data_IF_564969643730
#
_entry.id   IF_564969643730
#
_cell.length_a   1.000
_cell.length_b   1.000
_cell.length_c   1.000
_cell.angle_alpha   90.00
_cell.angle_beta   90.00
_cell.angle_gamma   90.00
#
_symmetry.space_group_name_H-M   'P 1'
#
loop_
_entity.id
_entity.type
_entity.pdbx_description
1 polymer ?
#
# COMPACT_ATOMS: atom_id res chain seq x y z
N UNK A 1 11.03 -22.39 8.53
CA UNK A 1 10.89 -21.19 8.18
C UNK A 1 11.21 -20.77 10.13
N UNK A 2 11.93 -21.33 11.04
CA UNK A 2 11.65 -21.40 12.59
C UNK A 2 12.29 -19.82 12.84
N UNK A 3 12.87 -19.42 11.96
CA UNK A 3 14.23 -18.56 12.44
C UNK A 3 13.95 -16.87 12.33
N UNK A 4 12.68 -16.56 12.00
CA UNK A 4 12.10 -15.69 11.83
C UNK A 4 11.26 -14.68 12.49
N UNK A 5 10.89 -15.79 13.69
CA UNK A 5 9.17 -15.44 14.19
C UNK A 5 8.89 -14.05 14.97
N UNK A 6 10.30 -13.36 15.34
CA UNK A 6 10.51 -12.45 15.70
C UNK A 6 10.47 -10.83 15.08
N UNK A 7 10.70 -11.10 13.49
CA UNK A 7 10.86 -10.29 12.38
C UNK A 7 9.77 -9.13 12.64
N UNK A 8 9.72 -7.83 12.46
CA UNK A 8 9.06 -6.88 12.69
C UNK A 8 9.15 -6.35 11.66
N UNK A 9 10.01 -6.15 10.82
CA UNK A 9 10.27 -5.12 9.72
C UNK A 9 11.11 -5.51 8.54
N UNK A 10 10.37 -5.43 7.66
CA UNK A 10 11.10 -6.12 6.58
C UNK A 10 10.71 -5.21 5.40
N UNK A 11 11.76 -5.38 4.42
CA UNK A 11 11.66 -4.23 3.41
C UNK A 11 12.11 -4.43 2.04
N UNK A 12 11.89 -4.02 1.27
CA UNK A 12 12.06 -4.31 -0.01
C UNK A 12 12.41 -2.75 -1.20
N UNK A 13 12.59 -1.71 -0.14
CA UNK A 13 12.95 -0.45 -0.44
C UNK A 13 13.72 -0.79 -1.77
N UNK A 14 14.22 -0.25 -2.80
CA UNK A 14 15.17 -0.21 -3.74
C UNK A 14 15.73 -1.55 -4.25
N UNK A 15 14.53 -2.33 -4.10
CA UNK A 15 14.76 -3.91 -4.32
C UNK A 15 14.13 -3.97 -6.11
N UNK A 16 15.11 -5.10 -6.72
CA UNK A 16 14.34 -5.76 -7.98
C UNK A 16 13.33 -6.69 -7.74
N UNK A 17 12.11 -6.66 -6.99
CA UNK A 17 11.01 -7.81 -6.67
C UNK A 17 10.09 -8.02 -7.65
N UNK A 18 9.57 -8.90 -8.41
CA UNK A 18 9.06 -8.76 -9.35
C UNK A 18 7.39 -9.76 -8.48
N UNK A 19 7.59 -10.46 -7.98
CA UNK A 19 6.21 -11.79 -7.50
C UNK A 19 6.95 -11.55 -5.69
N UNK A 20 5.70 -11.42 -4.62
CA UNK A 20 5.54 -10.91 -3.51
C UNK A 20 5.84 -12.70 -3.16
N UNK A 21 6.89 -13.14 -2.49
CA UNK A 21 7.05 -14.11 -1.43
C UNK A 21 6.28 -14.31 -0.61
N UNK A 22 5.21 -15.65 -1.00
CA UNK A 22 3.92 -16.27 0.10
C UNK A 22 4.79 -16.37 1.03
N UNK A 23 5.90 -16.39 1.64
CA UNK A 23 6.79 -16.80 3.21
C UNK A 23 6.30 -15.56 3.74
N UNK A 24 6.45 -14.38 2.87
CA UNK A 24 6.19 -13.35 4.27
C UNK A 24 5.23 -13.05 5.11
N UNK A 25 4.03 -12.96 4.44
CA UNK A 25 2.36 -13.73 4.45
C UNK A 25 2.05 -14.33 6.10
N UNK A 26 3.36 -14.97 6.56
CA UNK A 26 3.67 -16.21 7.58
C UNK A 26 4.07 -15.16 8.62
N UNK A 27 5.02 -13.96 8.33
CA UNK A 27 5.72 -13.73 9.64
C UNK A 27 4.37 -13.16 10.67
N UNK A 28 4.28 -13.87 12.11
CA UNK A 28 3.34 -13.30 12.68
C UNK A 28 3.63 -12.42 13.67
N UNK A 29 4.78 -11.43 13.65
CA UNK A 29 5.06 -10.71 14.42
C UNK A 29 5.45 -9.33 13.06
N UNK A 30 5.22 -9.51 12.03
CA UNK A 30 5.57 -8.52 11.33
C UNK A 30 4.41 -7.44 11.42
N UNK A 31 5.33 -5.78 11.62
CA UNK A 31 4.97 -4.54 11.98
C UNK A 31 5.26 -4.04 11.03
N UNK A 32 6.02 -3.74 10.02
CA UNK A 32 6.40 -2.76 8.90
C UNK A 32 7.07 -4.00 7.67
N UNK A 33 6.10 -3.57 6.36
CA UNK A 33 6.69 -3.89 5.31
C UNK A 33 6.40 -2.87 4.02
N UNK A 34 7.51 -2.97 3.57
CA UNK A 34 8.38 -2.12 2.71
C UNK A 34 8.25 -2.19 1.63
N UNK A 35 7.60 -2.53 0.32
CA UNK A 35 6.90 -2.81 -0.84
C UNK A 35 7.68 -2.17 -1.86
N UNK A 36 8.20 -0.89 -1.69
CA UNK A 36 8.70 0.68 -2.35
C UNK A 36 10.21 -0.17 -3.67
N UNK A 37 9.72 -1.38 -4.18
CA UNK A 37 10.34 -1.77 -4.99
C UNK A 37 11.08 -0.83 -6.14
N UNK A 38 11.84 -0.96 -6.74
CA UNK A 38 12.40 -0.23 -7.90
C UNK A 38 12.35 -1.17 -9.09
N UNK A 39 12.20 -0.49 -10.30
CA UNK A 39 12.73 -0.39 -11.65
C UNK A 39 11.68 -2.08 -12.03
N UNK A 40 10.84 -2.38 -11.25
CA UNK A 40 9.59 -3.03 -11.53
C UNK A 40 8.29 -3.36 -11.14
N UNK A 41 7.41 -4.01 -11.50
CA UNK A 41 5.90 -4.07 -11.49
C UNK A 41 5.95 -5.30 -10.24
N UNK A 42 5.35 -4.90 -9.05
CA UNK A 42 5.47 -6.35 -8.10
C UNK A 42 4.10 -6.62 -8.32
N UNK A 43 3.98 -8.13 -8.80
CA UNK A 43 2.47 -8.76 -8.35
C UNK A 43 2.82 -9.22 -7.03
N UNK A 44 1.38 -8.49 -6.36
CA UNK A 44 1.18 -8.63 -4.92
C UNK A 44 -0.05 -10.06 -5.30
N UNK A 45 -0.02 -10.80 -4.12
CA UNK A 45 -1.17 -11.90 -4.33
C UNK A 45 -2.53 -11.29 -3.22
N UNK A 46 -3.78 -11.75 -2.77
CA UNK A 46 -4.96 -11.38 -2.28
C UNK A 46 -4.08 -12.12 -0.49
N UNK A 47 -2.94 -11.87 -0.15
CA UNK A 47 -2.40 -12.07 1.30
C UNK A 47 -1.87 -11.27 2.31
N UNK A 48 -2.52 -10.37 1.50
CA UNK A 48 -2.08 -8.71 2.87
C UNK A 48 -3.10 -8.60 4.05
N UNK A 49 -4.07 -9.43 3.93
CA UNK A 49 -5.03 -9.12 4.43
C UNK A 49 -5.26 -10.58 5.85
N UNK A 50 -4.46 -11.16 5.98
CA UNK A 50 -3.98 -12.30 6.72
C UNK A 50 -2.81 -11.99 7.62
N UNK A 51 -1.83 -10.57 7.72
CA UNK A 51 -1.00 -9.88 8.27
C UNK A 51 -1.41 -8.81 9.03
N UNK A 52 -2.11 -9.65 10.16
CA UNK A 52 -2.87 -8.77 11.38
C UNK A 52 -2.21 -7.71 12.10
N UNK A 53 -0.87 -7.52 12.40
CA UNK A 53 0.14 -7.00 13.13
C UNK A 53 0.89 -5.95 12.12
N UNK A 54 0.59 -5.69 10.64
CA UNK A 54 1.19 -4.77 10.23
C UNK A 54 0.06 -3.38 10.71
N UNK A 55 1.43 -2.41 11.31
CA UNK A 55 1.15 -1.10 11.51
C UNK A 55 1.84 0.16 10.23
N UNK A 56 2.51 -0.58 9.48
CA UNK A 56 3.08 0.03 8.38
C UNK A 56 3.06 -0.58 7.47
N UNK A 57 2.25 0.39 6.23
CA UNK A 57 2.51 -0.52 5.00
C UNK A 57 2.63 0.65 3.59
N UNK A 58 3.88 0.41 3.32
CA UNK A 58 4.29 1.11 2.00
C UNK A 58 3.93 0.36 0.95
N UNK A 59 3.15 0.89 -0.21
CA UNK A 59 2.71 -0.51 -1.45
C UNK A 59 4.14 -0.02 -2.38
N UNK A 60 4.55 -0.66 -3.57
CA UNK A 60 5.04 -0.42 -4.20
C UNK A 60 5.07 0.54 -5.42
N UNK A 61 5.21 1.53 -5.79
CA UNK A 61 4.78 3.02 -7.01
C UNK A 61 4.46 1.88 -8.05
N UNK A 62 4.85 0.98 -8.58
CA UNK A 62 4.51 0.45 -9.70
C UNK A 62 3.82 -1.31 -9.28
N UNK A 63 2.44 -1.39 -9.85
CA UNK A 63 1.67 -2.73 -9.30
C UNK A 63 1.47 -3.17 -10.20
N UNK A 64 1.84 -4.89 -10.56
CA UNK A 64 0.78 -5.72 -11.39
C UNK A 64 -0.32 -6.65 -10.99
N UNK A 65 -1.39 -6.35 -11.25
CA UNK A 65 -2.48 -7.60 -11.08
C UNK A 65 -1.91 -8.58 -11.15
N UNK A 66 -1.75 -9.81 -9.88
CA UNK A 66 -2.05 -11.39 -10.92
C UNK A 66 -3.53 -11.48 -10.72
N UNK A 67 -4.29 -11.51 -10.48
CA UNK A 67 -5.46 -11.61 -10.10
C UNK A 67 -6.56 -10.94 -10.73
N UNK A 68 -7.56 -10.94 -11.00
CA UNK A 68 -8.80 -10.51 -11.98
C UNK A 68 -9.61 -9.09 -10.68
N UNK A 69 -8.85 -9.54 -9.59
CA UNK A 69 -9.51 -8.87 -8.15
C UNK A 69 -9.04 -7.67 -7.45
N UNK A 70 -9.40 -6.97 -6.93
CA UNK A 70 -8.54 -5.76 -6.26
C UNK A 70 -7.92 -6.59 -4.76
N UNK A 71 -6.51 -6.23 -4.53
CA UNK A 71 -6.31 -6.44 -3.09
C UNK A 71 -6.97 -5.84 -1.80
N UNK A 72 -7.16 -6.92 -1.06
CA UNK A 72 -8.08 -6.54 0.11
C UNK A 72 -7.35 -6.42 1.48
N UNK A 73 -7.59 -4.97 2.18
CA UNK A 73 -7.07 -4.50 3.53
C UNK A 73 -7.93 -5.05 4.61
N UNK A 74 -9.23 -5.76 4.37
CA UNK A 74 -9.51 -6.01 5.84
C UNK A 74 -9.16 -6.49 6.65
N UNK A 75 -9.58 -6.12 8.15
CA UNK A 75 -8.58 -6.95 9.05
C UNK A 75 -7.07 -6.14 9.24
N UNK A 76 -6.36 -5.20 8.45
CA UNK A 76 -5.41 -4.78 8.79
C UNK A 76 -5.86 -3.64 10.07
N UNK A 77 -6.26 -3.87 11.11
CA UNK A 77 -7.18 -3.15 12.27
C UNK A 77 -5.89 -2.05 12.50
N UNK A 78 -4.65 -2.40 12.69
CA UNK A 78 -3.67 -2.13 13.65
C UNK A 78 -2.96 -1.32 12.66
N UNK A 79 -3.44 -0.53 11.32
CA UNK A 79 -2.13 -0.21 10.57
C UNK A 79 -2.51 1.14 11.14
N UNK A 80 -1.50 1.61 10.71
CA UNK A 80 -1.54 3.41 11.25
C UNK A 80 -0.40 4.53 9.64
N UNK A 81 0.07 3.35 9.17
CA UNK A 81 0.61 4.20 8.08
C UNK A 81 0.59 3.33 6.93
N UNK A 82 -0.75 3.88 5.71
CA UNK A 82 -0.38 3.14 4.66
C UNK A 82 -0.18 4.49 3.52
N UNK A 83 1.08 3.90 2.89
CA UNK A 83 1.73 4.82 1.41
C UNK A 83 1.73 4.20 0.36
N UNK A 84 1.45 5.31 -0.60
CA UNK A 84 0.96 4.64 -2.11
C UNK A 84 -0.02 3.90 -2.56
N UNK A 85 -1.44 4.05 -1.61
CA UNK A 85 -2.83 3.34 -1.82
C UNK A 85 -3.18 3.29 -3.13
N UNK A 86 -3.08 2.92 -4.13
CA UNK A 86 -3.35 2.56 -5.39
C UNK A 86 -4.82 2.18 -5.08
N UNK A 87 -5.82 3.33 -5.78
CA UNK A 87 -7.47 2.60 -6.25
C UNK A 87 -7.53 1.77 -7.05
N UNK A 88 -6.56 1.61 -8.05
CA UNK A 88 -6.41 0.45 -9.07
C UNK A 88 -6.21 -0.79 -8.15
N UNK A 89 -5.46 -0.91 -7.77
CA UNK A 89 -4.89 -1.97 -7.13
C UNK A 89 -5.77 -2.54 -6.16
N UNK A 90 -6.23 -1.99 -5.13
CA UNK A 90 -7.11 -2.05 -3.73
C UNK A 90 -8.59 -1.51 -3.70
N UNK A 91 -9.04 -2.12 -3.33
CA UNK A 91 -10.33 -1.88 -2.44
C UNK A 91 -10.35 -0.38 -2.29
N UNK A 92 -11.18 0.67 -2.55
CA UNK A 92 -11.00 1.63 -2.00
C UNK A 92 -11.80 1.56 -0.97
N UNK A 93 -13.15 0.68 -0.36
CA UNK A 93 -13.89 0.77 0.75
C UNK A 93 -13.03 0.33 1.96
N UNK A 94 -12.12 -0.39 1.63
CA UNK A 94 -11.35 -1.15 2.73
C UNK A 94 -11.19 0.08 3.84
N UNK A 95 -10.26 1.26 3.12
CA UNK A 95 -9.98 2.12 4.07
C UNK A 95 -10.85 2.98 5.24
N UNK A 96 -11.81 2.78 4.82
CA UNK A 96 -12.66 3.30 5.99
C UNK A 96 -12.80 2.43 7.05
N UNK A 97 -12.69 1.26 7.00
CA UNK A 97 -12.12 0.03 7.88
C UNK A 97 -11.02 0.42 8.96
N UNK A 98 -9.98 1.38 8.28
CA UNK A 98 -8.74 1.31 8.84
C UNK A 98 -8.61 2.70 10.11
N UNK A 99 -9.17 1.91 11.01
CA UNK A 99 -9.44 3.17 12.12
C UNK A 99 -8.28 3.34 12.91
N UNK A 100 -6.97 2.91 13.08
CA UNK A 100 -6.55 3.37 13.54
C UNK A 100 -5.14 4.29 12.81
N UNK A 101 -5.31 4.29 11.83
CA UNK A 101 -4.88 5.14 10.43
C UNK A 101 -4.44 6.57 10.58
N UNK A 102 -3.30 7.13 10.86
CA UNK A 102 -2.67 8.52 10.66
C UNK A 102 -2.17 8.90 9.78
N UNK A 103 -1.65 8.22 8.82
CA UNK A 103 -0.93 8.68 7.46
C UNK A 103 -1.72 7.87 6.12
N UNK A 104 -2.40 8.77 5.65
CA UNK A 104 -2.64 7.92 3.97
C UNK A 104 -2.19 8.86 2.76
N UNK A 105 -1.42 7.79 2.22
CA UNK A 105 -0.98 8.61 0.97
C UNK A 105 -1.53 8.31 0.07
N UNK A 106 -2.59 8.67 -0.99
CA UNK A 106 -3.12 7.13 -2.16
C UNK A 106 -2.82 8.02 -3.50
N UNK A 107 -3.10 7.21 -4.28
CA UNK A 107 -3.04 7.51 -6.01
C UNK A 107 -4.36 6.74 -6.37
N UNK A 108 -4.48 7.82 -6.87
CA UNK A 108 -5.89 7.26 -7.95
C UNK A 108 -5.65 7.37 -9.65
N UNK A 109 -6.01 6.44 -10.30
CA UNK A 109 -6.26 6.09 -12.09
C UNK A 109 -6.95 7.30 -12.47
N UNK A 110 -7.75 8.34 -11.78
CA UNK A 110 -8.63 9.67 -12.16
C UNK A 110 -10.21 8.68 -12.16
N UNK A 111 -10.41 8.18 -11.92
CA UNK A 111 -11.98 7.51 -11.69
C UNK A 111 -12.46 7.89 -10.59
N UNK A 112 -13.87 8.94 -11.16
CA UNK A 112 -14.60 9.73 -10.25
C UNK A 112 -14.47 9.31 -8.97
N UNK A 113 -15.35 8.07 -8.96
CA UNK A 113 -15.95 7.26 -7.78
C UNK A 113 -14.97 6.91 -6.56
N UNK A 114 -13.78 6.42 -7.52
CA UNK A 114 -12.96 6.31 -6.11
C UNK A 114 -12.49 7.52 -5.66
N UNK A 115 -11.85 8.41 -6.16
CA UNK A 115 -11.92 10.18 -5.85
C UNK A 115 -12.45 10.65 -5.01
N UNK A 116 -13.93 10.71 -4.49
CA UNK A 116 -15.08 10.64 -4.42
C UNK A 116 -14.90 9.61 -2.74
N UNK A 117 -14.63 8.46 -3.01
CA UNK A 117 -14.49 7.65 -1.67
C UNK A 117 -13.69 7.79 -0.78
N UNK A 118 -11.99 8.28 -1.55
CA UNK A 118 -11.10 8.77 -0.84
C UNK A 118 -11.58 10.39 0.13
N UNK A 119 -11.98 11.34 -0.74
CA UNK A 119 -11.99 12.39 -0.38
C UNK A 119 -13.05 12.28 1.11
N UNK A 120 -14.10 11.72 1.11
CA UNK A 120 -14.94 11.15 1.75
C UNK A 120 -14.47 10.93 3.09
N UNK A 121 -13.10 9.99 2.78
CA UNK A 121 -12.46 9.01 3.76
C UNK A 121 -11.80 10.34 4.72
N UNK A 122 -11.07 10.94 3.76
CA UNK A 122 -10.27 12.27 4.48
C UNK A 122 -10.76 13.24 5.60
N UNK A 123 -11.92 13.68 4.63
CA UNK A 123 -13.32 14.55 5.71
C UNK A 123 -13.44 13.32 7.30
N UNK A 124 -13.86 12.10 7.18
CA UNK A 124 -14.57 10.94 8.21
C UNK A 124 -13.41 11.21 9.21
N UNK A 125 -12.03 10.79 8.66
CA UNK A 125 -10.72 10.93 9.47
C UNK A 125 -10.28 11.91 9.85
N UNK A 126 -10.38 13.32 9.30
CA UNK A 126 -9.56 14.50 9.37
C UNK A 126 -9.18 14.40 11.00
N UNK A 127 -9.76 14.60 11.86
CA UNK A 127 -9.09 14.45 13.11
C UNK A 127 -7.77 13.56 13.76
N UNK A 128 -8.40 12.17 13.10
CA UNK A 128 -7.19 11.12 13.32
C UNK A 128 -5.96 11.07 12.59
N UNK A 129 -6.05 11.41 11.06
CA UNK A 129 -4.60 11.82 9.85
C UNK A 129 -4.25 13.14 10.48
N UNK A 130 -2.21 12.39 10.64
CA UNK A 130 -1.89 13.52 11.04
C UNK A 130 -1.42 13.96 9.83
N UNK A 131 -1.11 13.18 8.41
CA UNK A 131 -0.94 13.37 7.57
C UNK A 131 -1.70 12.63 6.03
N UNK A 132 -1.81 13.65 5.23
CA UNK A 132 -2.63 12.84 4.23
C UNK A 132 -1.95 13.34 2.58
N UNK A 133 -2.27 12.56 1.49
CA UNK A 133 -1.86 12.84 -0.03
C UNK A 133 -2.86 11.99 -0.41
N UNK A 134 -3.53 12.84 -1.73
CA UNK A 134 -4.06 12.44 -2.82
C UNK A 134 -3.44 12.73 -4.40
N UNK A 135 -2.79 11.84 -5.21
CA UNK A 135 -2.33 12.06 -6.43
C UNK A 135 -3.45 11.60 -7.17
N UNK A 136 -3.91 12.48 -7.95
CA UNK A 136 -4.74 11.83 -9.32
C UNK A 136 -4.00 11.70 -10.27
N UNK A 137 -3.68 10.64 -11.06
CA UNK A 137 -3.05 10.57 -11.98
C UNK A 137 -3.76 10.27 -13.56
N UNK A 138 -3.89 11.52 -14.02
CA UNK A 138 -4.89 11.84 -15.65
C UNK A 138 -4.17 10.66 -16.46
N UNK A 139 -4.62 9.95 -16.91
CA UNK A 139 -4.22 8.85 -17.94
C UNK A 139 -3.84 9.72 -19.28
N UNK A 140 -2.55 10.41 -19.29
CA UNK A 140 -2.12 10.50 -21.01
C UNK A 140 -1.57 9.01 -20.94
N UNK A 141 -1.44 8.40 -22.23
CA UNK A 141 -1.03 7.00 -22.70
C UNK A 141 0.41 7.44 -22.89
N UNK A 142 0.99 6.18 -21.82
CA UNK A 142 2.33 5.77 -22.10
C UNK A 142 3.60 6.92 -21.54
N UNK A 143 3.67 7.73 -20.88
CA UNK A 143 5.26 8.16 -20.05
C UNK A 143 5.77 7.53 -19.20
N UNK A 144 7.18 7.27 -19.54
CA UNK A 144 8.01 6.25 -18.72
C UNK A 144 8.00 7.35 -17.31
N UNK A 145 7.70 7.41 -15.90
CA UNK A 145 7.93 8.06 -14.84
C UNK A 145 9.57 8.81 -15.18
N UNK A 146 9.43 9.78 -15.57
CA UNK A 146 10.60 10.38 -14.61
C UNK A 146 10.61 10.54 -12.90
N UNK A 147 11.71 10.04 -12.30
CA UNK A 147 11.86 10.51 -10.70
C UNK A 147 11.43 11.67 -10.37
N UNK A 148 11.23 12.18 -9.45
CA UNK A 148 10.99 13.21 -8.99
C UNK A 148 11.78 12.60 -6.91
N UNK A 149 12.91 13.20 -7.24
CA UNK A 149 13.64 13.09 -5.80
C UNK A 149 14.02 11.69 -4.77
N UNK A 150 15.48 11.52 -5.31
CA UNK A 150 15.82 11.30 -4.49
C UNK A 150 16.18 12.25 -3.53
N UNK A 151 15.60 11.72 -2.26
CA UNK A 151 16.59 12.45 -1.44
C UNK A 151 17.92 11.68 -0.65
N UNK A 152 18.70 11.78 0.05
CA UNK A 152 20.05 11.50 0.59
C UNK A 152 20.03 10.62 1.57
N UNK A 153 21.10 9.54 1.25
CA UNK A 153 21.57 9.21 2.65
C UNK A 153 21.14 8.79 4.04
#
# INVERSE_FOLDING_TARGET
>A
MDKLVLLRYLSFRGCCLENFPPSISKFPCLETLDLRVKDCNLAIPDVLSTMKRLRHLYFPIMYRSDSSNKLKLLGLDRLEILVNFDTGACNVDDIFHLENLQVLAAISDGNPKDLEAIIKCLDKKSADLHHSSLISETSTATQKRELPYSEKC
#
